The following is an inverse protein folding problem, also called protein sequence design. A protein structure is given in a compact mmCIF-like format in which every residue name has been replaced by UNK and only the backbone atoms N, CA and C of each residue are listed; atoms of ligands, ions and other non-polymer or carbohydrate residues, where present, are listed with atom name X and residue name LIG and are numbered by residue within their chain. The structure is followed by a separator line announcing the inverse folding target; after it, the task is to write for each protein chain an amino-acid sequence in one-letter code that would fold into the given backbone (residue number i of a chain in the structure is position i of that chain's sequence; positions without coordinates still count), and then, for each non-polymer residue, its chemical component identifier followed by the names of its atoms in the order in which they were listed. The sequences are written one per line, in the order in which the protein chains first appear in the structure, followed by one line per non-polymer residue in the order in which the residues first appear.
data_IF_907361692729
#
_entry.id   IF_907361692729
#
_cell.length_a   1.000
_cell.length_b   1.000
_cell.length_c   1.000
_cell.angle_alpha   90.00
_cell.angle_beta   90.00
_cell.angle_gamma   90.00
#
_symmetry.space_group_name_H-M   'P 1'
#
loop_
_entity.id
_entity.type
_entity.pdbx_description
1 polymer ?
#
# COMPACT_ATOMS: atom_id res chain seq x y z
N UNK A 1 25.93 46.34 -25.59
CA UNK A 1 24.88 47.19 -23.62
C UNK A 1 25.19 45.04 -23.44
N UNK A 2 25.74 45.22 -22.02
CA UNK A 2 26.02 43.46 -21.31
C UNK A 2 24.60 43.58 -20.89
N UNK A 3 23.81 42.79 -21.15
CA UNK A 3 22.86 41.96 -19.86
C UNK A 3 23.17 40.20 -19.93
N UNK A 4 24.24 40.53 -18.53
CA UNK A 4 24.03 39.41 -17.29
C UNK A 4 23.11 39.56 -16.51
N UNK A 5 22.38 38.31 -16.71
CA UNK A 5 21.48 38.25 -15.73
C UNK A 5 21.67 36.84 -15.10
N UNK A 6 22.16 36.18 -13.88
CA UNK A 6 22.73 34.83 -13.28
C UNK A 6 21.31 34.13 -13.47
N UNK A 7 21.08 33.07 -14.07
CA UNK A 7 20.36 31.86 -13.56
C UNK A 7 20.98 31.01 -13.28
N UNK A 8 21.80 30.46 -11.91
CA UNK A 8 22.27 29.52 -10.87
C UNK A 8 22.51 29.74 -9.92
N UNK A 9 21.64 28.87 -9.63
CA UNK A 9 21.61 28.31 -8.29
C UNK A 9 20.44 28.01 -7.75
N UNK A 10 19.92 26.84 -7.88
CA UNK A 10 18.34 25.87 -7.63
C UNK A 10 17.93 24.59 -7.88
N UNK A 11 18.91 23.80 -8.48
CA UNK A 11 18.41 22.59 -9.08
C UNK A 11 19.73 21.87 -9.05
N UNK A 12 20.93 22.20 -8.11
CA UNK A 12 21.74 21.53 -8.21
C UNK A 12 22.50 21.10 -6.68
N UNK A 13 21.58 21.20 -5.51
CA UNK A 13 21.32 20.54 -3.93
C UNK A 13 21.33 19.36 -4.41
N UNK A 14 20.37 18.63 -4.73
CA UNK A 14 20.14 17.19 -4.51
C UNK A 14 20.76 15.99 -5.15
N UNK A 15 21.89 16.29 -5.68
CA UNK A 15 23.20 15.51 -6.46
C UNK A 15 24.28 14.97 -5.67
N UNK A 16 24.15 16.29 -4.26
CA UNK A 16 25.85 16.23 -3.65
C UNK A 16 25.10 15.02 -2.42
N UNK A 17 23.88 15.19 -2.05
CA UNK A 17 23.89 13.87 -1.33
C UNK A 17 23.72 12.29 -1.35
N UNK A 18 23.64 12.49 -2.57
CA UNK A 18 23.66 11.25 -3.17
C UNK A 18 24.81 9.94 -3.39
N UNK A 19 25.60 10.94 -3.21
CA UNK A 19 27.19 10.57 -3.49
C UNK A 19 28.17 9.81 -2.37
N UNK A 20 27.42 10.16 -1.56
CA UNK A 20 28.13 9.87 0.31
C UNK A 20 27.33 8.48 0.51
N UNK A 21 26.66 7.35 0.07
CA UNK A 21 25.99 6.25 0.36
C UNK A 21 27.72 5.24 0.79
N UNK A 22 27.77 5.18 1.84
CA UNK A 22 28.55 4.15 1.86
C UNK A 22 27.52 3.09 1.56
N UNK A 23 28.77 2.11 1.26
CA UNK A 23 27.94 0.39 0.83
C UNK A 23 27.84 0.01 1.86
N UNK A 24 26.16 0.06 1.72
CA UNK A 24 25.19 -0.89 2.40
C UNK A 24 23.52 -0.40 2.70
N UNK A 25 23.50 0.43 2.19
CA UNK A 25 21.99 1.24 2.00
C UNK A 25 21.34 1.63 0.74
N UNK A 26 20.33 0.94 0.80
CA UNK A 26 19.36 1.18 -0.55
C UNK A 26 18.48 1.77 -0.45
N UNK A 27 17.63 2.66 -1.08
CA UNK A 27 16.83 3.83 -0.99
C UNK A 27 15.95 3.60 -2.55
N UNK A 28 14.59 2.95 -2.59
CA UNK A 28 13.91 3.26 -3.25
C UNK A 28 12.58 4.59 -3.33
N UNK A 29 12.40 5.29 -4.84
CA UNK A 29 11.19 5.37 -4.71
C UNK A 29 10.02 5.47 -5.87
N UNK A 30 9.13 5.40 -5.54
CA UNK A 30 8.60 4.38 -6.95
C UNK A 30 7.44 5.57 -6.90
N UNK A 31 6.49 5.87 -8.04
CA UNK A 31 5.67 6.79 -8.19
C UNK A 31 4.46 6.09 -9.53
N UNK A 32 2.94 5.75 -8.96
CA UNK A 32 2.00 5.19 -10.17
C UNK A 32 1.57 5.84 -10.42
N UNK A 33 0.54 6.40 -11.72
CA UNK A 33 -0.48 7.22 -12.01
C UNK A 33 -0.98 6.09 -12.73
N UNK A 34 -2.20 5.78 -12.80
CA UNK A 34 -3.54 4.95 -13.36
C UNK A 34 -4.41 6.06 -13.48
N UNK A 35 -4.66 5.95 -14.45
CA UNK A 35 -6.35 6.41 -15.05
C UNK A 35 -7.16 5.49 -15.86
N UNK A 36 -8.71 4.75 -15.42
CA UNK A 36 -9.12 4.02 -16.58
C UNK A 36 -10.45 4.29 -16.90
N UNK A 37 -10.66 4.64 -17.85
CA UNK A 37 -12.30 4.94 -18.51
C UNK A 37 -12.92 3.22 -18.46
N UNK A 38 -14.62 3.74 -17.68
CA UNK A 38 -14.90 2.39 -17.55
C UNK A 38 -16.40 2.81 -18.25
N UNK A 39 -17.29 2.01 -19.00
CA UNK A 39 -18.16 2.17 -19.63
C UNK A 39 -19.19 1.13 -18.87
N UNK A 40 -20.01 1.37 -17.93
CA UNK A 40 -20.81 0.17 -17.43
C UNK A 40 -22.49 -0.06 -17.71
N UNK A 41 -22.70 -1.06 -18.58
CA UNK A 41 -23.97 -1.24 -18.84
C UNK A 41 -24.65 -2.70 -18.60
N UNK A 42 -24.69 -2.68 -17.31
CA UNK A 42 -25.18 -4.08 -16.57
C UNK A 42 -24.11 -4.42 -16.05
N UNK A 43 -22.83 -4.15 -15.96
CA UNK A 43 -22.20 -4.87 -14.77
C UNK A 43 -22.28 -4.85 -13.50
N UNK A 44 -21.78 -5.74 -12.66
CA UNK A 44 -22.12 -6.23 -11.47
C UNK A 44 -23.79 -6.36 -11.25
N UNK A 45 -24.69 -5.84 -11.28
CA UNK A 45 -26.05 -6.01 -11.50
C UNK A 45 -26.76 -5.67 -12.97
N UNK A 46 -27.66 -6.64 -13.13
CA UNK A 46 -28.54 -6.20 -14.47
C UNK A 46 -29.10 -4.61 -14.18
N UNK A 47 -29.21 -4.03 -15.09
CA UNK A 47 -30.16 -2.37 -15.22
C UNK A 47 -31.90 -2.87 -15.53
N UNK A 48 -32.26 -2.03 -14.62
CA UNK A 48 -33.85 -2.14 -14.91
C UNK A 48 -33.81 -1.40 -16.28
N UNK A 49 -35.12 -1.36 -17.18
CA UNK A 49 -35.61 -1.40 -18.39
C UNK A 49 -35.46 0.06 -18.41
N UNK A 50 -35.13 1.10 -19.37
CA UNK A 50 -35.53 2.13 -19.30
C UNK A 50 -33.91 3.00 -18.26
N UNK A 51 -33.53 2.63 -17.68
CA UNK A 51 -32.28 3.12 -17.25
C UNK A 51 -30.86 3.41 -18.36
N UNK A 52 -30.21 4.10 -17.48
CA UNK A 52 -29.53 4.78 -18.69
C UNK A 52 -27.49 4.00 -18.54
N UNK A 53 -26.91 3.94 -19.26
CA UNK A 53 -25.03 3.13 -19.04
C UNK A 53 -24.67 4.29 -18.12
N UNK A 54 -23.97 3.81 -17.21
CA UNK A 54 -22.99 4.78 -16.70
C UNK A 54 -21.50 4.75 -17.12
N UNK A 55 -21.04 6.37 -17.02
CA UNK A 55 -19.34 6.62 -17.29
C UNK A 55 -18.79 7.20 -16.95
N UNK A 56 -17.49 6.72 -16.48
CA UNK A 56 -16.67 7.46 -15.62
C UNK A 56 -14.80 7.45 -15.73
N UNK A 57 -14.41 7.78 -15.11
CA UNK A 57 -12.58 7.68 -15.56
C UNK A 57 -12.28 7.24 -13.75
N UNK A 58 -11.96 6.30 -13.48
CA UNK A 58 -11.34 5.81 -12.30
C UNK A 58 -9.82 6.27 -12.60
N UNK A 59 -9.36 6.73 -11.23
CA UNK A 59 -7.64 7.37 -10.88
C UNK A 59 -7.11 6.08 -9.71
N UNK A 60 -5.83 5.62 -9.73
CA UNK A 60 -5.12 5.89 -8.64
C UNK A 60 -3.79 7.01 -9.10
N UNK A 61 -3.26 7.34 -8.27
CA UNK A 61 -1.91 7.87 -7.73
C UNK A 61 -1.29 7.12 -6.38
N UNK A 62 -0.62 6.52 -6.72
CA UNK A 62 0.27 6.01 -5.50
C UNK A 62 1.30 6.34 -5.14
N UNK A 63 2.03 6.94 -4.30
CA UNK A 63 3.59 7.15 -4.12
C UNK A 63 4.31 6.57 -2.95
N UNK A 64 5.68 5.81 -3.43
CA UNK A 64 5.87 4.65 -2.31
C UNK A 64 7.70 5.40 -2.06
N UNK A 65 8.23 4.87 -0.79
CA UNK A 65 9.14 4.84 -0.38
C UNK A 65 9.76 3.79 0.14
N UNK A 66 10.83 3.44 -0.54
CA UNK A 66 12.00 1.69 -0.26
C UNK A 66 12.80 2.27 0.65
N UNK A 67 13.34 1.72 1.77
CA UNK A 67 14.66 1.65 2.42
C UNK A 67 14.78 0.21 3.00
N UNK A 68 16.22 0.12 2.73
CA UNK A 68 16.99 -1.64 3.01
C UNK A 68 18.07 -1.24 3.41
N UNK A 69 18.76 -1.59 4.74
CA UNK A 69 19.90 -1.55 5.03
C UNK A 69 20.41 -2.82 6.13
N UNK A 70 21.19 -3.44 5.52
CA UNK A 70 21.93 -4.48 6.26
C UNK A 70 20.59 -5.62 6.45
N UNK A 71 20.09 -5.85 7.51
CA UNK A 71 18.77 -6.28 8.26
C UNK A 71 17.79 -6.35 8.35
N UNK A 72 17.39 -4.75 8.14
CA UNK A 72 16.22 -3.98 8.11
C UNK A 72 15.90 -3.70 6.45
N UNK A 73 14.02 -3.78 6.26
CA UNK A 73 13.75 -2.93 5.32
C UNK A 73 12.48 -2.13 5.64
N UNK A 74 11.73 -1.36 5.17
CA UNK A 74 10.99 -0.73 5.45
C UNK A 74 10.37 0.00 4.45
N UNK A 75 8.85 0.06 4.18
CA UNK A 75 8.05 0.45 3.15
C UNK A 75 7.05 1.53 4.21
N UNK A 76 7.08 2.68 3.14
CA UNK A 76 6.16 3.57 3.16
C UNK A 76 5.05 4.33 1.91
N UNK A 77 4.31 4.14 2.07
CA UNK A 77 3.39 3.74 0.44
C UNK A 77 1.60 4.85 0.48
N UNK A 78 1.66 5.61 0.25
CA UNK A 78 0.45 6.70 0.46
C UNK A 78 -0.19 6.53 -1.04
N UNK A 79 -1.20 6.79 -1.30
CA UNK A 79 -2.37 6.93 -2.73
C UNK A 79 -3.47 7.25 -2.34
N UNK A 80 -3.48 7.95 -3.35
CA UNK A 80 -5.24 8.57 -3.72
C UNK A 80 -5.63 7.74 -5.07
N UNK A 81 -7.02 7.61 -4.71
CA UNK A 81 -8.04 6.58 -4.73
C UNK A 81 -9.65 7.02 -5.24
N UNK A 82 -9.84 7.50 -6.89
CA UNK A 82 -11.07 8.42 -6.79
C UNK A 82 -11.31 7.68 -8.54
N UNK A 83 -12.78 8.84 -8.90
CA UNK A 83 -13.49 9.34 -9.79
C UNK A 83 -13.03 10.44 -10.04
N UNK A 84 -12.49 10.58 -11.13
CA UNK A 84 -12.15 12.41 -12.08
C UNK A 84 -13.56 13.17 -11.76
N UNK A 85 -13.24 14.10 -11.05
CA UNK A 85 -13.99 15.43 -10.84
C UNK A 85 -14.96 14.75 -9.24
N UNK A 86 -14.91 13.65 -8.55
CA UNK A 86 -15.41 13.57 -7.26
C UNK A 86 -14.93 14.06 -6.11
N UNK A 87 -13.66 14.83 -6.20
CA UNK A 87 -13.35 15.25 -5.04
C UNK A 87 -13.74 17.07 -5.36
N UNK A 88 -14.62 17.79 -4.01
CA UNK A 88 -14.97 19.20 -4.50
C UNK A 88 -13.56 19.79 -4.85
N UNK A 89 -13.69 21.24 -5.78
CA UNK A 89 -12.61 22.00 -5.87
C UNK A 89 -12.03 22.75 -4.96
N UNK A 90 -12.81 22.75 -3.62
CA UNK A 90 -12.14 23.32 -2.43
C UNK A 90 -12.84 21.78 -1.23
N UNK A 91 -11.34 21.19 -1.27
CA UNK A 91 -11.89 20.66 0.24
C UNK A 91 -10.64 20.45 0.84
N UNK A 92 -10.95 20.61 2.05
CA UNK A 92 -10.06 20.24 3.36
C UNK A 92 -9.29 18.85 4.08
N UNK A 93 -10.34 18.17 3.37
CA UNK A 93 -10.15 16.90 3.69
C UNK A 93 -9.56 15.81 3.56
N UNK A 94 -9.60 15.64 1.63
CA UNK A 94 -8.82 15.12 0.96
C UNK A 94 -8.85 13.42 0.95
N UNK A 95 -8.46 13.25 -0.35
CA UNK A 95 -8.93 11.79 -0.14
C UNK A 95 -7.77 11.11 -0.35
N UNK A 96 -6.67 10.58 0.64
CA UNK A 96 -5.42 10.02 0.64
C UNK A 96 -5.59 8.60 2.04
N UNK A 97 -5.10 7.75 1.15
CA UNK A 97 -5.13 6.50 2.05
C UNK A 97 -3.59 6.09 2.01
N UNK A 98 -3.11 5.52 3.70
CA UNK A 98 -1.56 4.88 3.62
C UNK A 98 -2.06 3.72 3.61
N UNK A 99 -1.45 3.25 2.33
CA UNK A 99 -1.52 1.93 1.34
C UNK A 99 -1.02 1.00 2.05
N UNK A 100 0.76 1.05 2.56
CA UNK A 100 2.03 0.44 3.04
C UNK A 100 2.63 1.20 3.90
N UNK A 101 2.95 0.74 5.36
CA UNK A 101 3.41 1.44 6.59
C UNK A 101 3.99 0.06 6.85
N UNK A 102 5.16 -0.56 6.78
CA UNK A 102 5.58 -1.81 7.56
C UNK A 102 7.01 -1.39 7.58
N UNK A 103 8.02 -2.57 8.83
CA UNK A 103 9.08 -2.61 8.81
C UNK A 103 9.60 -4.07 8.44
N UNK A 104 10.56 -4.55 8.25
CA UNK A 104 10.75 -6.03 7.99
C UNK A 104 12.20 -6.50 8.91
N UNK A 105 12.71 -7.07 9.79
CA UNK A 105 13.62 -7.38 10.03
C UNK A 105 14.21 -9.00 10.11
N UNK A 106 15.32 -9.35 9.45
CA UNK A 106 15.65 -10.48 9.53
C UNK A 106 16.08 -10.56 10.53
N UNK A 107 15.98 -11.80 11.08
CA UNK A 107 16.41 -12.80 12.35
C UNK A 107 17.52 -13.41 12.35
N UNK A 108 17.96 -13.91 10.92
CA UNK A 108 19.28 -14.48 10.25
C UNK A 108 18.34 -16.44 9.99
N UNK A 109 18.95 -17.04 8.92
CA UNK A 109 18.91 -18.25 8.84
C UNK A 109 17.70 -18.46 8.20
N UNK A 110 17.20 -17.60 7.27
CA UNK A 110 16.00 -17.42 6.30
C UNK A 110 14.90 -17.24 7.72
N UNK A 111 15.13 -16.84 8.89
CA UNK A 111 13.86 -15.88 9.39
C UNK A 111 13.47 -14.95 9.70
N UNK A 112 12.55 -14.23 9.40
CA UNK A 112 11.98 -12.92 9.54
C UNK A 112 11.27 -12.47 10.43
N UNK A 113 10.45 -11.24 11.45
CA UNK A 113 9.54 -10.92 11.35
C UNK A 113 9.41 -9.41 10.97
N UNK A 114 7.68 -9.47 10.09
CA UNK A 114 7.53 -7.96 9.41
C UNK A 114 6.45 -7.33 10.62
N UNK A 115 6.51 -6.18 10.96
CA UNK A 115 5.23 -5.94 11.56
C UNK A 115 4.67 -4.36 10.96
N UNK A 116 3.75 -4.19 10.81
CA UNK A 116 2.96 -2.64 10.23
C UNK A 116 1.63 -3.05 9.59
N UNK A 117 1.24 -2.20 8.57
CA UNK A 117 0.49 -1.91 7.22
C UNK A 117 1.08 -2.74 5.95
N UNK A 118 0.42 -3.78 5.56
CA UNK A 118 1.41 -5.22 4.58
C UNK A 118 0.40 -5.30 3.76
N UNK A 119 0.70 -5.61 2.52
CA UNK A 119 0.11 -6.46 1.58
C UNK A 119 0.32 -7.54 1.46
N UNK A 120 -0.52 -8.64 2.00
CA UNK A 120 -0.71 -10.06 2.13
C UNK A 120 -1.21 -10.72 0.50
N UNK A 121 0.26 -11.58 0.08
CA UNK A 121 -0.15 -11.63 -1.44
C UNK A 121 0.54 -13.60 -0.82
N UNK A 122 -0.24 -14.15 -1.35
CA UNK A 122 -0.34 -15.90 -1.02
C UNK A 122 -1.03 -16.89 -2.11
N UNK A 123 -0.19 -17.71 -3.27
CA UNK A 123 -0.91 -18.69 -3.85
C UNK A 123 -0.98 -18.14 -5.44
N UNK A 124 -0.77 -17.07 -5.72
CA UNK A 124 -0.73 -16.30 -6.93
C UNK A 124 -2.27 -15.28 -6.72
N UNK A 125 -2.11 -14.66 -5.37
CA UNK A 125 -3.58 -14.31 -5.28
C UNK A 125 -4.54 -14.96 -4.61
N UNK A 126 -4.71 -16.50 -4.30
CA UNK A 126 -6.13 -17.05 -4.47
C UNK A 126 -6.20 -17.01 -3.08
N UNK A 127 -5.53 -17.21 -1.95
CA UNK A 127 -5.64 -17.39 -0.50
C UNK A 127 -5.92 -15.92 0.08
N UNK A 128 -4.76 -15.01 -0.28
CA UNK A 128 -5.08 -13.46 -0.05
C UNK A 128 -4.19 -12.72 -1.13
N UNK A 129 -4.68 -11.63 -0.92
CA UNK A 129 -3.78 -11.03 -2.64
C UNK A 129 -3.91 -9.30 -2.28
N UNK A 130 -3.23 -8.96 -3.04
CA UNK A 130 -2.86 -7.12 -2.93
C UNK A 130 -4.49 -6.44 -3.35
N UNK A 131 -5.34 -7.35 -4.63
CA UNK A 131 -6.20 -6.66 -5.09
C UNK A 131 -5.85 -5.44 -5.92
N UNK A 132 -4.34 -5.61 -6.36
CA UNK A 132 -3.86 -4.15 -7.41
C UNK A 132 -4.43 -4.46 -8.48
N UNK A 133 -5.28 -4.83 -9.11
CA UNK A 133 -6.69 -4.82 -10.19
C UNK A 133 -7.29 -3.99 -9.85
N UNK A 134 -8.09 -3.65 -8.64
CA UNK A 134 -8.95 -2.74 -7.71
C UNK A 134 -8.03 -1.35 -8.41
N UNK A 135 -8.51 -0.33 -8.11
CA UNK A 135 -8.46 1.07 -7.91
C UNK A 135 -7.66 1.21 -6.47
N UNK A 136 -8.48 0.63 -5.55
CA UNK A 136 -8.47 0.20 -3.99
C UNK A 136 -7.48 -0.93 -3.98
N UNK A 137 -6.15 -1.54 -3.83
CA UNK A 137 -5.80 -2.10 -2.69
C UNK A 137 -5.49 -2.37 -1.74
N UNK A 138 -5.99 -3.62 -1.56
CA UNK A 138 -5.97 -4.32 -0.15
C UNK A 138 -4.63 -4.27 0.88
N UNK A 139 -5.03 -4.19 2.28
CA UNK A 139 -3.69 -4.63 2.84
C UNK A 139 -4.59 -4.74 4.13
N UNK A 140 -3.04 -5.28 5.27
CA UNK A 140 -3.71 -5.72 6.35
C UNK A 140 -2.65 -4.95 7.57
N UNK A 141 -3.34 -4.87 8.44
CA UNK A 141 -2.18 -4.35 10.03
C UNK A 141 -1.98 -5.16 10.94
N UNK A 142 -0.83 -6.13 10.40
CA UNK A 142 -0.36 -7.40 10.88
C UNK A 142 0.93 -7.63 11.60
N UNK A 143 1.28 -8.60 12.07
CA UNK A 143 2.65 -9.14 12.62
C UNK A 143 2.43 -10.44 11.79
N UNK A 144 3.84 -9.92 10.63
CA UNK A 144 4.24 -11.72 10.24
C UNK A 144 5.38 -12.00 10.86
N UNK A 145 5.36 -13.60 11.22
CA UNK A 145 6.53 -14.35 11.03
C UNK A 145 6.78 -14.72 10.19
N UNK A 146 8.25 -15.28 9.25
CA UNK A 146 8.86 -16.17 8.24
C UNK A 146 9.86 -16.91 8.21
N UNK A 147 9.83 -17.92 8.06
CA UNK A 147 10.90 -18.61 7.95
C UNK A 147 11.04 -18.74 5.60
N UNK A 148 12.05 -18.79 5.24
CA UNK A 148 12.52 -18.57 4.10
C UNK A 148 13.35 -19.22 3.73
N UNK A 149 14.15 -20.18 3.35
CA UNK A 149 14.92 -21.48 3.43
C UNK A 149 15.17 -22.39 2.42
N UNK A 150 16.17 -22.11 1.48
CA UNK A 150 16.32 -23.14 -0.02
C UNK A 150 14.49 -23.16 -0.37
N UNK A 151 13.97 -24.64 -0.32
CA UNK A 151 12.77 -24.75 -1.01
C UNK A 151 11.62 -24.57 0.17
N UNK A 152 11.73 -24.73 1.01
CA UNK A 152 10.55 -24.33 1.92
C UNK A 152 10.71 -22.67 2.68
N UNK A 153 9.08 -22.54 2.52
CA UNK A 153 8.73 -21.43 3.24
C UNK A 153 7.49 -21.35 4.23
N UNK A 154 7.81 -20.49 5.38
CA UNK A 154 6.40 -20.90 6.22
C UNK A 154 6.53 -19.84 6.68
N UNK A 155 5.04 -18.94 7.26
CA UNK A 155 4.77 -17.91 6.95
C UNK A 155 3.54 -17.73 8.59
N UNK A 156 3.59 -17.38 9.51
CA UNK A 156 2.65 -17.12 10.70
C UNK A 156 2.24 -15.54 10.03
N UNK A 157 0.74 -15.48 9.99
CA UNK A 157 0.32 -14.16 10.04
C UNK A 157 -0.60 -13.98 11.18
N UNK A 158 -0.94 -12.77 11.82
CA UNK A 158 -1.53 -12.55 13.34
C UNK A 158 -1.90 -10.74 12.85
N UNK A 159 -2.92 -10.61 12.67
CA UNK A 159 -3.59 -9.52 12.61
C UNK A 159 -4.89 -9.30 13.45
N UNK A 160 -5.18 -8.01 14.03
CA UNK A 160 -5.84 -7.58 15.17
C UNK A 160 -6.53 -6.36 14.04
N UNK A 161 -7.71 -5.90 14.35
CA UNK A 161 -8.47 -4.58 14.22
C UNK A 161 -9.05 -4.17 15.30
N UNK A 162 -9.34 -3.10 15.17
CA UNK A 162 -10.50 -2.07 16.15
C UNK A 162 -10.82 -1.04 15.47
N UNK A 163 -12.60 -0.62 15.66
CA UNK A 163 -12.86 0.43 14.85
C UNK A 163 -12.42 1.67 14.92
N UNK A 164 -12.42 1.72 17.03
CA UNK A 164 -11.71 3.37 17.54
C UNK A 164 -10.91 3.06 18.39
N UNK A 165 -10.20 4.13 18.90
CA UNK A 165 -9.89 4.08 20.21
C UNK A 165 -10.54 4.09 21.14
N UNK A 166 -11.10 3.13 22.18
CA UNK A 166 -11.68 3.05 23.80
C UNK A 166 -10.83 3.05 24.44
N UNK A 167 -11.50 4.03 26.05
CA UNK A 167 -10.98 4.45 27.30
C UNK A 167 -11.27 3.24 27.81
N UNK A 168 -12.64 2.75 27.53
CA UNK A 168 -13.74 1.81 28.39
C UNK A 168 -14.82 0.74 27.62
N UNK A 169 -15.16 0.09 27.63
CA UNK A 169 -16.39 -0.82 27.26
C UNK A 169 -16.02 -1.75 26.35
N UNK A 170 -14.60 -2.07 26.49
CA UNK A 170 -14.36 -3.51 26.11
C UNK A 170 -13.45 -3.45 24.44
N UNK A 171 -13.96 -4.30 23.65
CA UNK A 171 -13.24 -4.41 21.95
C UNK A 171 -14.42 -4.90 21.06
N UNK A 172 -15.39 -4.64 21.52
CA UNK A 172 -16.85 -4.78 19.96
C UNK A 172 -16.20 -4.24 18.72
N UNK A 173 -15.82 -5.05 18.20
CA UNK A 173 -16.02 -4.79 16.61
C UNK A 173 -16.96 -5.06 15.42
N UNK A 174 -17.31 -3.96 14.82
CA UNK A 174 -18.00 -3.78 13.78
C UNK A 174 -17.47 -4.12 12.30
N UNK A 175 -17.31 -5.31 12.01
CA UNK A 175 -16.92 -5.25 10.79
C UNK A 175 -17.36 -4.40 8.83
N UNK A 176 -18.41 -3.93 9.02
CA UNK A 176 -19.34 -3.32 8.63
C UNK A 176 -18.41 -2.00 8.23
N UNK A 177 -17.65 -1.76 9.00
CA UNK A 177 -16.97 -0.44 9.07
C UNK A 177 -15.25 -0.03 8.51
N UNK A 178 -15.26 -1.62 9.17
CA UNK A 178 -13.18 -1.51 8.84
C UNK A 178 -13.17 -2.27 8.03
N UNK A 179 -12.00 -3.54 8.14
CA UNK A 179 -11.48 -4.85 8.11
C UNK A 179 -12.82 -5.44 8.16
N UNK A 180 -12.46 -7.11 7.19
CA UNK A 180 -13.89 -7.71 7.17
C UNK A 180 -14.02 -8.93 8.69
N UNK A 181 -12.57 -8.58 9.74
CA UNK A 181 -12.53 -9.13 10.54
C UNK A 181 -11.84 -8.32 11.91
N UNK A 182 -12.17 -8.87 12.92
CA UNK A 182 -11.56 -8.21 14.25
C UNK A 182 -10.10 -8.96 14.46
N UNK A 183 -9.83 -10.37 14.33
CA UNK A 183 -8.56 -10.82 14.51
C UNK A 183 -8.27 -11.45 13.14
N UNK A 184 -7.44 -12.07 12.96
CA UNK A 184 -7.15 -13.03 11.82
C UNK A 184 -5.71 -13.75 12.12
N UNK A 185 -5.85 -15.57 12.43
CA UNK A 185 -4.65 -16.17 12.60
C UNK A 185 -4.19 -17.31 11.27
N UNK A 186 -3.15 -16.81 10.59
CA UNK A 186 -2.84 -17.64 9.57
C UNK A 186 -1.33 -18.31 9.56
N UNK A 187 -1.27 -19.75 9.43
CA UNK A 187 -0.09 -20.56 9.03
C UNK A 187 -0.90 -20.65 7.45
N UNK A 188 0.99 -20.59 6.91
CA UNK A 188 0.80 -20.91 5.68
C UNK A 188 1.98 -21.31 5.34
N UNK A 189 2.59 -22.53 4.34
CA UNK A 189 3.36 -23.11 4.13
C UNK A 189 3.24 -23.65 2.77
N UNK A 190 4.80 -23.62 2.42
CA UNK A 190 5.09 -23.90 0.81
C UNK A 190 6.33 -24.05 0.26
N UNK A 191 6.49 -25.89 -0.22
CA UNK A 191 7.63 -26.27 -0.51
C UNK A 191 7.63 -26.58 -2.11
N UNK A 192 8.54 -25.74 -2.47
CA UNK A 192 8.50 -26.26 -3.95
C UNK A 192 10.12 -26.44 -4.32
#
# INVERSE_FOLDING_TARGET
MKLTAIILTGLVLCSSVVCAQEEKNEFSIDAQLRARGEYRNGVLSPRADGQLPAFFINNRARFSLGYKRDRLQMKLSAQHVGVWGQDPQIDKNGRFILHEAWAKLDLGKGVFAQLGRQSLVYDDERLLGSLDWNVAGRFHDALKLGYEAGKHKMHLVLAFNQNDEKTIGGNYYDPSKAQPYKTMQTLWYNGQ
#
